data_IF_061763817740
#
_entry.id   IF_061763817740
#
_cell.length_a   1.000
_cell.length_b   1.000
_cell.length_c   1.000
_cell.angle_alpha   90.00
_cell.angle_beta   90.00
_cell.angle_gamma   90.00
#
_symmetry.space_group_name_H-M   'P 1'
#
loop_
_entity.id
_entity.type
_entity.pdbx_description
1 polymer ?
#
# COMPACT_ATOMS: atom_id res chain seq x y z
N UNK A 1 14.04 38.33 -60.09
CA UNK A 1 14.87 38.35 -58.89
C UNK A 1 14.18 38.92 -57.43
N UNK A 2 14.17 40.00 -57.57
CA UNK A 2 13.52 40.86 -55.98
C UNK A 2 12.36 40.68 -55.71
N UNK A 3 11.49 40.17 -56.53
CA UNK A 3 9.98 39.90 -55.84
C UNK A 3 10.13 38.65 -54.69
N UNK A 4 10.85 37.38 -55.51
CA UNK A 4 11.60 36.48 -54.95
C UNK A 4 12.18 36.76 -53.19
N UNK A 5 12.83 37.49 -53.22
CA UNK A 5 13.34 37.80 -51.93
C UNK A 5 12.83 37.94 -50.59
N UNK A 6 11.86 38.89 -51.60
CA UNK A 6 10.71 39.79 -50.62
C UNK A 6 9.53 38.99 -50.27
N UNK A 7 9.27 37.42 -51.20
CA UNK A 7 8.72 36.76 -50.47
C UNK A 7 9.24 36.30 -49.23
N UNK A 8 10.52 35.32 -49.45
CA UNK A 8 11.31 34.56 -48.46
C UNK A 8 11.58 35.06 -47.34
N UNK A 9 12.30 36.95 -47.32
CA UNK A 9 11.79 37.61 -46.43
C UNK A 9 10.25 37.17 -45.42
N UNK A 10 9.38 37.75 -45.92
CA UNK A 10 7.89 38.33 -45.34
C UNK A 10 8.10 36.42 -44.80
N UNK A 11 8.36 35.07 -45.19
CA UNK A 11 7.58 34.04 -45.02
C UNK A 11 8.62 33.92 -43.70
N UNK A 12 9.63 34.02 -43.89
CA UNK A 12 10.98 33.77 -42.65
C UNK A 12 10.50 34.57 -41.27
N UNK A 13 10.36 36.15 -41.45
CA UNK A 13 9.88 37.04 -40.30
C UNK A 13 8.53 35.80 -39.69
N UNK A 14 7.57 35.31 -40.24
CA UNK A 14 6.17 34.89 -40.16
C UNK A 14 6.65 33.49 -39.20
N UNK A 15 7.54 32.89 -40.05
CA UNK A 15 7.62 31.63 -39.25
C UNK A 15 8.51 31.63 -38.15
N UNK A 16 9.34 32.66 -37.82
CA UNK A 16 10.44 32.93 -36.91
C UNK A 16 9.53 33.14 -35.49
N UNK A 17 8.66 34.04 -35.63
CA UNK A 17 8.22 34.41 -34.24
C UNK A 17 7.51 33.25 -33.23
N UNK A 18 6.66 32.19 -34.24
CA UNK A 18 6.03 30.48 -33.34
C UNK A 18 6.98 30.05 -33.33
N UNK A 19 8.50 29.49 -33.72
CA UNK A 19 8.84 29.06 -33.47
C UNK A 19 9.87 28.86 -32.24
N UNK A 20 10.46 30.45 -32.07
CA UNK A 20 11.17 31.53 -31.02
C UNK A 20 9.99 30.78 -29.61
N UNK A 21 8.64 31.16 -29.59
CA UNK A 21 7.33 30.96 -28.86
C UNK A 21 7.70 29.47 -28.33
N UNK A 22 7.76 29.17 -28.99
CA UNK A 22 7.62 27.17 -28.98
C UNK A 22 9.37 26.85 -28.33
N UNK A 23 9.70 27.51 -28.42
CA UNK A 23 11.62 27.01 -28.14
C UNK A 23 11.94 28.06 -26.58
N UNK A 24 10.89 29.26 -26.38
CA UNK A 24 10.87 29.50 -25.35
C UNK A 24 10.43 28.61 -24.05
N UNK A 25 9.20 28.29 -24.78
CA UNK A 25 7.86 27.27 -24.35
C UNK A 25 8.43 25.89 -23.57
N UNK A 26 9.60 25.48 -24.45
CA UNK A 26 10.54 24.00 -24.16
C UNK A 26 11.29 24.24 -23.08
N UNK A 27 12.19 25.51 -23.08
CA UNK A 27 12.90 25.93 -22.19
C UNK A 27 12.54 25.80 -20.98
N UNK A 28 11.26 26.80 -20.81
CA UNK A 28 10.51 26.97 -19.52
C UNK A 28 10.22 25.94 -18.89
N UNK A 29 9.59 24.99 -20.01
CA UNK A 29 9.04 23.59 -19.73
C UNK A 29 9.89 22.70 -19.11
N UNK A 30 11.26 23.00 -19.70
CA UNK A 30 12.16 21.65 -18.93
C UNK A 30 12.89 22.06 -17.85
N UNK A 31 12.81 23.90 -17.45
CA UNK A 31 13.33 24.39 -16.41
C UNK A 31 12.15 23.81 -14.94
N UNK A 32 10.99 23.72 -15.04
CA UNK A 32 9.70 24.24 -14.49
C UNK A 32 9.89 22.41 -14.39
N UNK A 33 9.15 21.38 -14.94
CA UNK A 33 8.91 20.09 -14.76
C UNK A 33 9.72 19.44 -15.07
N UNK A 34 11.48 19.56 -15.21
CA UNK A 34 12.46 19.00 -15.38
C UNK A 34 13.20 18.95 -13.98
N UNK A 35 12.70 19.51 -13.05
CA UNK A 35 13.34 19.88 -11.47
C UNK A 35 12.39 19.31 -10.63
N UNK A 36 12.88 18.21 -10.05
CA UNK A 36 12.13 17.20 -9.34
C UNK A 36 11.70 18.85 -7.88
N UNK A 37 12.78 19.19 -7.62
CA UNK A 37 12.16 20.55 -6.56
C UNK A 37 10.99 21.18 -6.45
N UNK A 38 10.50 21.30 -7.67
CA UNK A 38 9.57 22.03 -8.23
C UNK A 38 8.61 21.39 -7.92
N UNK A 39 8.29 19.75 -8.31
CA UNK A 39 7.53 18.92 -8.36
C UNK A 39 7.40 18.59 -6.61
N UNK A 40 8.42 18.95 -5.79
CA UNK A 40 8.30 18.40 -4.54
C UNK A 40 7.75 19.34 -3.89
N UNK A 41 7.73 20.53 -4.17
CA UNK A 41 7.62 21.72 -3.83
C UNK A 41 5.87 21.70 -4.00
N UNK A 42 5.49 21.70 -4.96
CA UNK A 42 3.96 21.84 -5.59
C UNK A 42 2.93 20.44 -4.71
N UNK A 43 3.54 19.41 -4.48
CA UNK A 43 3.17 18.10 -3.66
C UNK A 43 3.12 18.92 -2.40
N UNK A 44 3.69 19.55 -1.70
CA UNK A 44 4.12 19.80 -0.57
C UNK A 44 2.70 21.29 -0.41
N UNK A 45 2.54 21.99 -0.98
CA UNK A 45 1.77 23.36 -1.50
C UNK A 45 0.56 22.58 -1.62
N UNK A 46 0.12 21.59 -1.91
CA UNK A 46 -0.94 20.85 -2.34
C UNK A 46 -1.26 20.30 -1.16
N UNK A 47 -0.92 19.75 -0.19
CA UNK A 47 -1.18 18.91 0.89
C UNK A 47 -1.29 17.61 0.61
N UNK A 48 -0.58 16.72 -0.35
CA UNK A 48 -1.23 15.88 -1.28
C UNK A 48 -0.19 14.17 -0.47
N UNK A 49 0.45 14.62 0.82
CA UNK A 49 1.00 13.70 1.71
C UNK A 49 -0.16 13.39 2.55
N UNK A 50 -0.83 14.82 3.37
CA UNK A 50 -2.09 14.09 4.41
C UNK A 50 -2.74 12.84 3.14
N UNK A 51 -3.60 13.78 2.26
CA UNK A 51 -4.39 12.79 1.59
C UNK A 51 -3.95 11.88 1.43
N UNK A 52 -2.33 11.37 0.69
CA UNK A 52 -2.18 9.70 1.17
C UNK A 52 -2.00 9.30 2.12
N UNK A 53 -1.37 9.82 3.27
CA UNK A 53 -1.70 9.21 3.93
C UNK A 53 -2.93 8.49 4.93
N UNK A 54 -3.92 8.94 4.63
CA UNK A 54 -5.20 8.93 5.26
C UNK A 54 -5.79 7.95 4.18
N UNK A 55 -5.61 7.94 2.75
CA UNK A 55 -5.71 6.96 1.67
C UNK A 55 -5.25 5.54 1.79
N UNK A 56 -3.85 5.98 2.30
CA UNK A 56 -3.10 4.52 2.87
C UNK A 56 -3.75 3.93 4.30
N UNK A 57 -3.92 4.79 5.00
CA UNK A 57 -4.69 4.34 6.40
C UNK A 57 -5.99 3.17 5.60
N UNK A 58 -6.80 3.93 5.62
CA UNK A 58 -8.18 3.79 4.75
C UNK A 58 -8.45 2.20 4.16
N UNK A 59 -6.77 2.18 3.23
CA UNK A 59 -6.76 1.16 2.24
C UNK A 59 -6.60 0.10 2.97
N UNK A 60 -5.47 -0.29 4.12
CA UNK A 60 -5.27 -1.23 5.23
C UNK A 60 -6.63 -1.15 5.91
N UNK A 61 -7.48 -0.74 6.43
CA UNK A 61 -8.68 -1.38 7.08
C UNK A 61 -9.35 -1.97 6.19
N UNK A 62 -9.31 -2.22 5.23
CA UNK A 62 -10.18 -2.83 4.01
C UNK A 62 -10.33 -4.87 4.31
N UNK A 63 -9.79 -4.97 4.84
CA UNK A 63 -9.77 -6.51 5.53
C UNK A 63 -9.97 -6.93 6.75
N UNK A 64 -10.25 -5.89 7.59
CA UNK A 64 -10.36 -5.75 8.96
C UNK A 64 -12.06 -5.89 9.64
N UNK A 65 -12.37 -7.42 8.86
CA UNK A 65 -13.56 -7.59 9.37
C UNK A 65 -13.51 -8.34 11.02
N UNK A 66 -12.27 -8.34 11.45
CA UNK A 66 -12.42 -8.48 13.42
C UNK A 66 -11.74 -7.27 14.03
N UNK A 67 -12.57 -7.57 15.13
CA UNK A 67 -12.70 -5.84 15.97
C UNK A 67 -11.34 -6.12 16.59
N UNK A 68 -10.34 -6.49 16.37
CA UNK A 68 -9.00 -6.40 17.00
C UNK A 68 -8.09 -5.34 16.05
N UNK A 69 -8.69 -5.06 14.88
CA UNK A 69 -8.08 -4.00 14.08
C UNK A 69 -7.92 -2.77 14.54
N UNK A 70 -9.08 -2.49 15.88
CA UNK A 70 -8.60 -0.94 16.39
C UNK A 70 -7.00 -0.52 16.53
N UNK A 71 -6.36 -1.81 17.34
CA UNK A 71 -4.84 -1.38 17.97
C UNK A 71 -4.37 -1.49 16.82
N UNK A 72 -4.19 -2.14 15.37
CA UNK A 72 -3.62 -2.41 14.61
C UNK A 72 -3.99 -0.63 14.23
N UNK A 73 -4.72 -0.55 13.39
CA UNK A 73 -4.92 0.72 13.14
C UNK A 73 -4.18 2.10 13.42
N UNK A 74 -4.62 2.05 14.85
CA UNK A 74 -3.81 3.24 15.85
C UNK A 74 -2.83 3.21 15.55
N UNK A 75 -2.10 1.87 16.20
CA UNK A 75 -0.65 1.30 15.61
C UNK A 75 -0.12 2.10 14.53
N UNK A 76 -1.06 1.21 13.22
CA UNK A 76 -0.37 2.24 11.85
C UNK A 76 -0.76 3.70 11.61
N UNK A 77 -1.80 4.39 12.35
CA UNK A 77 -2.01 5.94 12.12
C UNK A 77 -0.96 6.82 12.61
N UNK A 78 -0.29 6.30 13.97
CA UNK A 78 1.02 6.68 14.50
C UNK A 78 2.21 6.73 13.48
N UNK A 79 2.39 5.42 12.63
CA UNK A 79 3.47 5.44 12.01
C UNK A 79 3.46 5.98 10.64
N UNK A 80 1.93 5.50 10.07
CA UNK A 80 2.53 6.50 8.48
C UNK A 80 2.14 7.80 8.63
N UNK A 81 2.92 8.52 9.20
CA UNK A 81 2.65 10.14 9.55
C UNK A 81 2.99 10.53 7.89
N UNK A 82 2.45 12.11 7.86
CA UNK A 82 2.56 13.02 6.56
C UNK A 82 4.18 13.03 5.85
N UNK A 83 5.19 13.24 7.04
CA UNK A 83 6.88 12.92 6.68
C UNK A 83 7.29 11.70 6.14
N UNK A 84 6.67 10.25 7.09
CA UNK A 84 7.40 9.32 6.44
C UNK A 84 6.53 9.19 4.71
N UNK A 85 5.21 9.50 4.62
CA UNK A 85 4.81 9.46 3.41
C UNK A 85 5.76 10.43 2.44
N UNK A 86 5.75 11.54 2.93
CA UNK A 86 6.58 12.29 2.26
C UNK A 86 8.21 12.05 1.79
N UNK A 87 8.70 11.68 2.65
CA UNK A 87 10.30 11.01 2.66
C UNK A 87 10.02 10.31 1.54
N UNK A 88 9.54 9.25 1.10
CA UNK A 88 9.48 8.02 0.47
C UNK A 88 8.71 8.42 -0.60
N UNK A 89 8.14 9.36 -0.87
CA UNK A 89 7.71 10.18 -2.10
C UNK A 89 8.56 10.61 -2.95
N UNK A 90 9.21 11.44 -2.26
CA UNK A 90 10.04 12.65 -2.44
C UNK A 90 11.38 11.59 -3.16
N UNK A 91 11.71 10.29 -2.22
CA UNK A 91 12.77 9.14 -2.71
C UNK A 91 12.42 8.86 -3.82
N UNK A 92 11.12 8.33 -4.50
CA UNK A 92 10.53 7.51 -5.61
C UNK A 92 10.79 8.69 -6.83
N UNK A 93 10.13 10.27 -6.26
CA UNK A 93 10.72 10.92 -7.48
C UNK A 93 12.17 11.42 -7.82
N UNK A 94 12.74 11.24 -6.84
CA UNK A 94 14.60 11.58 -7.31
C UNK A 94 15.11 10.12 -8.05
N UNK A 95 14.49 9.08 -7.83
CA UNK A 95 14.25 7.79 -8.51
C UNK A 95 14.32 8.10 -10.28
N UNK A 96 13.04 8.48 -10.03
CA UNK A 96 12.47 8.76 -11.40
C UNK A 96 13.20 10.07 -12.34
N UNK A 97 13.77 11.02 -11.60
CA UNK A 97 14.48 11.77 -12.25
C UNK A 97 15.63 11.60 -12.72
N UNK A 98 16.21 11.04 -11.62
CA UNK A 98 17.50 9.96 -12.20
C UNK A 98 17.57 9.06 -13.31
N UNK A 99 16.18 8.72 -13.58
CA UNK A 99 16.24 7.91 -14.95
C UNK A 99 16.17 8.69 -16.20
N UNK A 100 14.97 9.82 -15.58
CA UNK A 100 15.05 11.07 -16.77
C UNK A 100 15.80 11.89 -17.47
N UNK A 101 16.58 11.84 -16.41
CA UNK A 101 18.16 12.21 -16.59
C UNK A 101 18.80 11.67 -17.30
N UNK A 102 18.97 10.58 -17.37
CA UNK A 102 19.90 9.32 -17.69
C UNK A 102 20.75 8.51 -16.78
N UNK A 103 20.91 9.20 -15.77
CA UNK A 103 21.67 9.10 -14.83
C UNK A 103 21.92 7.40 -14.36
N UNK A 104 20.89 7.02 -14.51
CA UNK A 104 20.67 5.67 -14.02
C UNK A 104 20.12 5.17 -15.81
N UNK A 105 20.67 3.92 -16.33
CA UNK A 105 20.15 2.75 -17.35
C UNK A 105 18.56 2.28 -17.36
N UNK A 106 18.27 2.17 -15.92
CA UNK A 106 16.80 1.40 -15.72
C UNK A 106 16.22 2.09 -14.52
N UNK A 107 14.98 2.16 -14.42
CA UNK A 107 14.15 2.75 -13.42
C UNK A 107 14.51 1.85 -12.29
N UNK A 108 14.98 2.04 -11.35
CA UNK A 108 15.30 1.05 -10.24
C UNK A 108 14.45 1.91 -9.25
N UNK A 109 13.13 1.61 -8.80
CA UNK A 109 12.48 2.40 -7.80
C UNK A 109 12.52 1.08 -6.47
N UNK A 110 13.24 1.91 -5.23
CA UNK A 110 13.91 1.41 -3.87
C UNK A 110 13.08 1.69 -2.53
N UNK A 111 11.91 1.37 -2.42
CA UNK A 111 11.60 2.24 -0.52
C UNK A 111 11.79 1.55 0.57
N UNK A 112 12.74 2.03 1.43
CA UNK A 112 13.00 1.26 2.30
C UNK A 112 11.79 0.87 3.52
N UNK A 113 11.51 0.25 3.88
CA UNK A 113 10.20 -0.43 4.13
C UNK A 113 10.96 -0.54 6.17
N UNK A 114 11.75 -0.95 6.52
CA UNK A 114 12.56 -1.06 7.35
C UNK A 114 12.16 0.29 8.22
N UNK A 115 12.22 1.32 8.19
CA UNK A 115 12.10 2.14 9.39
C UNK A 115 10.31 2.00 9.64
N UNK A 116 9.87 2.01 8.60
CA UNK A 116 8.23 1.82 9.19
C UNK A 116 7.74 0.91 9.50
N UNK A 117 8.40 -0.42 9.43
CA UNK A 117 8.58 -1.79 10.01
C UNK A 117 8.65 -1.46 11.36
N UNK A 118 9.88 -0.68 11.78
CA UNK A 118 10.50 -0.79 13.18
C UNK A 118 9.87 0.46 14.28
N UNK A 119 9.23 1.05 13.46
CA UNK A 119 8.21 2.24 14.02
C UNK A 119 6.77 1.78 14.27
N UNK A 120 6.13 1.17 13.53
CA UNK A 120 4.88 0.57 13.62
C UNK A 120 4.99 -0.74 15.08
N UNK A 121 6.22 -1.86 14.96
CA UNK A 121 6.55 -2.58 16.32
C UNK A 121 6.55 -1.54 17.50
N UNK A 122 7.07 -0.72 17.49
CA UNK A 122 7.75 0.11 18.52
C UNK A 122 6.19 0.78 19.02
N UNK A 123 5.46 1.41 18.20
CA UNK A 123 4.04 2.26 18.71
C UNK A 123 2.91 0.87 18.85
N UNK A 124 2.93 -0.29 18.14
CA UNK A 124 2.15 -1.13 18.15
C UNK A 124 2.14 -2.31 19.79
N UNK A 125 3.87 -2.32 20.00
CA UNK A 125 4.20 -3.10 21.40
C UNK A 125 3.27 -2.58 22.85
N UNK A 126 3.61 -1.32 23.01
CA UNK A 126 2.63 -0.83 24.39
C UNK A 126 1.37 -0.96 24.44
N UNK A 127 1.01 -0.60 23.46
CA UNK A 127 -0.62 -0.84 22.94
C UNK A 127 -1.36 -2.38 23.30
N UNK A 128 -0.30 -3.38 22.59
CA UNK A 128 -0.69 -4.72 22.80
C UNK A 128 -0.59 -5.09 24.70
N UNK A 129 0.58 -4.99 24.41
CA UNK A 129 0.91 -5.43 25.81
C UNK A 129 0.15 -4.64 26.83
N UNK A 130 -0.19 -3.67 27.08
CA UNK A 130 -1.64 -2.78 27.71
C UNK A 130 -2.82 -3.80 28.14
N UNK A 131 -2.92 -4.14 26.10
CA UNK A 131 -4.66 -4.95 26.36
C UNK A 131 -4.48 -5.90 26.73
N UNK A 132 -3.32 -6.97 26.63
CA UNK A 132 -3.37 -8.11 27.26
C UNK A 132 -3.17 -8.04 28.61
N UNK A 133 -2.27 -7.54 29.40
CA UNK A 133 -2.36 -7.21 30.89
C UNK A 133 -3.80 -6.92 31.49
N UNK A 134 -4.70 -6.41 30.64
CA UNK A 134 -6.19 -6.03 30.97
C UNK A 134 -6.90 -6.99 30.96
N UNK A 135 -6.81 -8.20 30.54
CA UNK A 135 -7.32 -9.21 30.17
C UNK A 135 -7.13 -10.26 31.55
N UNK A 136 -8.41 -10.89 32.00
CA UNK A 136 -8.77 -11.60 33.33
C UNK A 136 -7.58 -13.24 32.80
N UNK A 137 -7.19 -13.69 34.04
CA UNK A 137 -6.86 -14.71 34.07
C UNK A 137 -7.71 -15.96 33.66
N UNK A 138 -7.19 -17.04 32.66
CA UNK A 138 -8.42 -17.69 32.65
C UNK A 138 -8.82 -18.86 33.55
N UNK A 139 -9.63 -19.10 33.72
CA UNK A 139 -10.21 -20.26 34.58
C UNK A 139 -10.48 -21.44 33.96
N UNK A 140 -9.83 -22.86 34.64
CA UNK A 140 -10.51 -24.03 33.76
C UNK A 140 -11.70 -24.14 33.72
N UNK A 141 -12.95 -23.29 34.06
CA UNK A 141 -14.01 -23.90 33.24
C UNK A 141 -13.97 -22.24 31.83
N UNK A 142 -13.23 -22.00 31.64
CA UNK A 142 -13.33 -20.84 30.27
C UNK A 142 -12.35 -21.02 29.68
N UNK A 143 -11.47 -22.54 28.97
CA UNK A 143 -9.84 -22.47 28.60
C UNK A 143 -10.43 -21.52 27.05
N UNK A 144 -9.37 -20.98 26.79
CA UNK A 144 -8.93 -19.51 25.40
C UNK A 144 -10.03 -20.06 24.45
N UNK A 145 -10.26 -19.78 23.57
CA UNK A 145 -11.35 -19.86 22.18
C UNK A 145 -10.56 -19.80 21.33
N UNK A 146 -9.73 -19.55 21.01
CA UNK A 146 -8.38 -19.31 20.00
C UNK A 146 -7.02 -19.57 20.33
N UNK A 147 -5.63 -19.84 19.60
CA UNK A 147 -4.78 -19.78 20.00
C UNK A 147 -3.58 -18.48 19.16
N UNK A 148 -4.42 -17.56 19.05
CA UNK A 148 -4.12 -16.17 18.78
C UNK A 148 -4.32 -15.52 19.50
N UNK A 149 -3.11 -14.86 19.75
CA UNK A 149 -2.91 -14.44 21.33
C UNK A 149 -3.63 -12.96 21.38
N UNK A 150 -3.90 -12.33 20.17
CA UNK A 150 -5.28 -11.39 20.09
C UNK A 150 -6.16 -11.19 20.20
N UNK A 151 -6.77 -12.69 20.11
CA UNK A 151 -8.25 -12.73 19.60
C UNK A 151 -9.04 -14.10 21.30
N UNK A 152 -7.76 -14.02 21.80
CA UNK A 152 -7.68 -14.97 23.42
C UNK A 152 -8.32 -13.69 24.74
N UNK A 153 -10.07 -13.89 25.24
CA UNK A 153 -10.58 -13.69 25.60
C UNK A 153 -10.23 -13.58 27.40
N UNK A 154 -8.70 -14.12 27.49
CA UNK A 154 -8.35 -14.24 28.77
C UNK A 154 -6.67 -14.75 28.50
N UNK A 155 -6.05 -14.65 29.55
CA UNK A 155 -4.75 -14.86 30.06
C UNK A 155 -4.52 -15.91 31.12
N UNK A 156 -3.85 -17.53 30.28
CA UNK A 156 -3.15 -18.05 31.32
C UNK A 156 -2.72 -17.98 32.34
N UNK A 157 -2.56 -18.34 33.87
CA UNK A 157 -1.92 -17.91 34.65
C UNK A 157 -0.38 -18.23 34.80
N UNK A 158 0.27 -16.98 34.74
CA UNK A 158 1.96 -17.20 34.76
C UNK A 158 2.28 -16.79 33.38
N UNK A 159 1.73 -16.39 32.47
CA UNK A 159 2.50 -16.08 31.41
C UNK A 159 2.86 -14.48 31.38
N UNK A 160 4.04 -14.63 30.90
CA UNK A 160 4.59 -13.52 30.08
C UNK A 160 4.09 -13.05 29.19
N UNK A 161 3.58 -11.58 29.71
CA UNK A 161 2.65 -10.87 28.75
C UNK A 161 3.57 -10.13 27.69
N UNK A 162 4.90 -9.45 27.59
CA UNK A 162 5.78 -9.29 26.96
C UNK A 162 6.32 -10.24 26.01
N UNK A 163 6.31 -11.47 26.35
CA UNK A 163 6.67 -12.31 25.41
C UNK A 163 5.31 -12.91 24.65
N UNK A 164 3.93 -12.76 24.81
CA UNK A 164 3.35 -13.18 23.75
C UNK A 164 2.87 -11.95 23.50
N UNK A 165 2.88 -10.43 23.39
CA UNK A 165 3.33 -9.78 22.80
C UNK A 165 4.03 -9.70 21.57
N UNK A 166 4.92 -10.02 22.20
CA UNK A 166 6.31 -9.91 21.04
C UNK A 166 6.32 -11.00 19.79
N UNK A 167 5.78 -12.54 20.19
CA UNK A 167 5.24 -13.53 19.66
C UNK A 167 4.05 -13.02 18.76
N UNK A 168 2.89 -12.48 19.52
CA UNK A 168 1.73 -12.09 18.52
C UNK A 168 2.72 -10.39 17.14
N UNK A 169 3.25 -10.00 17.87
CA UNK A 169 3.75 -8.67 16.45
C UNK A 169 4.39 -9.50 15.36
N UNK A 170 5.61 -11.12 16.19
CA UNK A 170 6.04 -11.52 15.16
C UNK A 170 5.24 -11.77 13.84
N UNK A 171 4.00 -12.68 14.66
CA UNK A 171 3.36 -13.21 13.72
C UNK A 171 2.36 -12.04 12.76
N UNK A 172 2.25 -11.31 13.51
CA UNK A 172 1.87 -9.85 12.69
C UNK A 172 2.65 -9.69 11.64
N UNK A 173 4.28 -9.15 11.75
CA UNK A 173 4.99 -9.07 10.80
C UNK A 173 5.15 -10.37 9.55
N UNK A 174 5.34 -11.65 10.13
CA UNK A 174 5.54 -12.99 9.38
C UNK A 174 4.32 -13.65 8.57
N UNK A 175 2.95 -12.58 8.50
CA UNK A 175 1.95 -12.79 7.92
C UNK A 175 1.33 -11.48 6.90
N UNK A 176 2.24 -10.33 7.33
CA UNK A 176 1.97 -9.33 6.47
C UNK A 176 3.23 -9.43 5.18
N UNK A 177 3.10 -10.22 4.16
CA UNK A 177 3.85 -10.19 3.42
C UNK A 177 4.83 -9.28 2.53
N UNK A 178 3.76 -7.98 2.66
CA UNK A 178 5.08 -6.33 2.59
C UNK A 178 5.82 -6.00 3.86
N UNK A 179 5.53 -6.76 4.79
CA UNK A 179 6.04 -6.38 6.47
C UNK A 179 7.50 -7.24 6.31
N UNK A 180 7.77 -8.54 5.78
CA UNK A 180 8.37 -9.19 5.61
C UNK A 180 9.62 -8.82 4.44
N UNK A 181 9.86 -8.39 3.92
CA UNK A 181 10.47 -7.60 3.14
C UNK A 181 11.22 -5.72 3.47
N UNK A 182 12.60 -5.88 3.57
CA UNK A 182 13.22 -4.43 3.83
C UNK A 182 12.66 -3.53 3.11
N UNK A 183 12.62 -3.67 1.84
CA UNK A 183 13.04 -2.89 0.62
C UNK A 183 11.89 -3.29 -0.43
N UNK A 184 11.35 -2.42 -0.96
CA UNK A 184 10.14 -2.89 -1.57
C UNK A 184 10.67 -2.40 -2.66
N UNK A 185 11.26 -3.46 -4.36
CA UNK A 185 11.68 -3.18 -5.35
C UNK A 185 10.49 -2.75 -6.50
N UNK A 186 11.11 -2.04 -7.57
CA UNK A 186 10.28 -2.04 -8.81
C UNK A 186 9.67 -3.57 -9.09
N UNK A 187 10.24 -4.90 -8.98
CA UNK A 187 10.17 -6.07 -9.28
C UNK A 187 9.10 -6.63 -8.84
N UNK A 188 8.92 -6.62 -7.38
CA UNK A 188 7.64 -6.63 -6.32
C UNK A 188 6.37 -6.10 -6.79
N UNK A 189 6.68 -5.01 -7.36
CA UNK A 189 5.63 -4.15 -7.54
C UNK A 189 4.85 -4.42 -9.26
N UNK A 190 5.64 -5.15 -9.84
CA UNK A 190 5.08 -5.63 -11.09
C UNK A 190 4.31 -6.80 -11.11
N UNK A 191 4.94 -8.01 -10.22
CA UNK A 191 3.88 -9.12 -9.79
C UNK A 191 2.57 -8.87 -9.17
N UNK A 192 2.72 -7.80 -7.48
CA UNK A 192 1.35 -7.48 -7.45
C UNK A 192 0.26 -6.93 -8.88
N UNK A 193 0.87 -6.07 -9.79
CA UNK A 193 -0.19 -5.53 -10.90
C UNK A 193 -0.39 -6.48 -11.94
N UNK A 194 0.26 -7.68 -12.20
CA UNK A 194 0.21 -8.41 -12.82
C UNK A 194 -1.38 -9.68 -12.19
N UNK A 195 -1.14 -9.88 -10.80
CA UNK A 195 -2.05 -10.95 -9.69
C UNK A 195 -3.47 -9.76 -9.94
N UNK A 196 -3.65 -9.13 -9.64
CA UNK A 196 -4.93 -7.96 -9.69
C UNK A 196 -5.61 -7.97 -10.92
N UNK A 197 -5.31 -7.41 -12.32
CA UNK A 197 -5.70 -7.61 -13.11
C UNK A 197 -6.10 -9.13 -14.12
N UNK A 198 -5.55 -10.11 -13.44
CA UNK A 198 -6.45 -11.60 -13.67
C UNK A 198 -7.60 -12.00 -12.97
N UNK A 199 -7.92 -11.05 -11.94
CA UNK A 199 -9.12 -11.30 -11.28
C UNK A 199 -10.18 -11.03 -11.67
N UNK A 200 -10.30 -9.28 -12.68
CA UNK A 200 -11.13 -8.71 -13.38
C UNK A 200 -11.55 -9.30 -14.88
N UNK A 201 -11.02 -10.09 -15.09
CA UNK A 201 -11.55 -10.94 -16.25
C UNK A 201 -12.96 -12.10 -16.00
N UNK A 202 -14.00 -11.63 -14.99
CA UNK A 202 -14.57 -12.80 -14.23
C UNK A 202 -16.15 -12.67 -15.85
N UNK A 203 -15.97 -13.24 -16.63
CA UNK A 203 -17.11 -13.93 -17.20
C UNK A 203 -18.44 -12.43 -16.81
N UNK A 204 -18.81 -11.72 -17.95
CA UNK A 204 -20.26 -11.60 -18.42
C UNK A 204 -20.46 -12.80 -19.05
N UNK A 205 -20.91 -14.10 -18.48
CA UNK A 205 -21.85 -15.22 -19.37
C UNK A 205 -23.09 -14.74 -18.94
N UNK A 206 -23.66 -13.93 -19.73
CA UNK A 206 -25.72 -14.00 -19.84
C UNK A 206 -26.30 -15.34 -19.63
N UNK A 207 -26.52 -15.69 -18.10
CA UNK A 207 -27.43 -16.14 -18.08
C UNK A 207 -28.65 -16.24 -18.38
N UNK A 208 -28.81 -16.85 -19.45
CA UNK A 208 -29.99 -17.93 -20.25
C UNK A 208 -30.73 -18.55 -19.04
N UNK A 209 -31.19 -17.94 -18.27
CA UNK A 209 -31.92 -19.06 -17.36
C UNK A 209 -33.23 -19.69 -17.96
N UNK A 210 -33.11 -20.77 -18.44
CA UNK A 210 -33.97 -21.91 -19.06
C UNK A 210 -34.48 -22.44 -17.62
N UNK A 211 -35.88 -22.45 -17.24
CA UNK A 211 -35.72 -23.56 -16.24
C UNK A 211 -35.94 -24.53 -16.52
N UNK A 212 -35.45 -25.74 -15.90
CA UNK A 212 -35.41 -27.18 -15.40
C UNK A 212 -36.03 -27.55 -14.49
N UNK A 213 -36.90 -28.61 -13.88
CA UNK A 213 -38.14 -28.62 -13.14
C UNK A 213 -37.22 -29.80 -11.87
N UNK A 214 -38.33 -29.05 -10.71
CA UNK A 214 -37.73 -29.92 -9.30
C UNK A 214 -38.26 -31.17 -9.43
N UNK A 215 -36.97 -31.98 -9.30
CA UNK A 215 -37.36 -33.13 -8.86
C UNK A 215 -36.09 -33.66 -7.56
N UNK A 216 -36.64 -33.61 -6.28
CA UNK A 216 -35.87 -34.48 -5.47
C UNK A 216 -35.27 -35.89 -5.70
N UNK A 217 -35.01 -36.49 -4.78
CA UNK A 217 -34.98 -36.70 -3.45
C UNK A 217 -33.53 -37.07 -2.75
N UNK A 218 -33.77 -37.18 -0.97
CA UNK A 218 -33.17 -37.99 -0.18
C UNK A 218 -31.71 -37.69 0.58
N UNK A 219 -31.99 -37.31 1.86
CA UNK A 219 -31.04 -37.60 3.00
C UNK A 219 -30.23 -38.41 2.92
N UNK A 220 -29.26 -38.85 3.42
CA UNK A 220 -28.18 -39.76 3.70
C UNK A 220 -27.68 -38.92 4.83
N UNK A 221 -27.54 -39.16 6.04
CA UNK A 221 -26.76 -38.76 7.63
C UNK A 221 -25.49 -39.50 7.29
N UNK A 222 -24.25 -38.66 7.50
CA UNK A 222 -23.26 -39.29 7.92
C UNK A 222 -22.62 -38.90 9.08
N UNK A 223 -22.57 -39.77 10.29
CA UNK A 223 -21.78 -39.31 11.61
C UNK A 223 -20.29 -40.07 11.06
N UNK A 224 -19.43 -39.19 11.52
CA UNK A 224 -18.29 -39.41 11.43
C UNK A 224 -17.33 -39.19 13.36
N UNK A 225 -17.52 -40.42 13.79
CA UNK A 225 -16.76 -40.35 14.76
C UNK A 225 -15.87 -40.10 15.08
N UNK A 226 -14.42 -38.70 15.79
CA UNK A 226 -13.46 -38.43 16.18
C UNK A 226 -13.18 -39.18 17.15
N UNK A 227 -12.18 -39.95 17.37
CA UNK A 227 -11.92 -40.79 18.50
C UNK A 227 -10.35 -39.77 19.11
N UNK A 228 -9.99 -39.47 20.43
CA UNK A 228 -9.09 -38.71 20.98
C UNK A 228 -7.85 -39.80 21.14
N UNK A 229 -6.43 -38.89 20.70
CA UNK A 229 -5.45 -39.14 21.23
C UNK A 229 -4.58 -38.34 22.06
#
# INVERSE_FOLDING_TARGET
MHVLKKIILGVCVVLFGPAMALLGMSIAFNQTIGQPTFVKQVLREAQLYSTLSELAIDHLQLDANNQQTGLITQAMQETITPDVVQNNLEQILDDVYAWLDQDTPTLEISVNIQPIRDSFVANLRPKLSAELASLPECSYANPPTSSDPLSANCLPPGTDVNAVAEQAIQEIINSGEILQQNEISSQDLDATFAENNTSVSGDTETSTQKPEPINGPALEQGATLYRLA
#
